data_IF_602896943280
#
_entry.id   IF_602896943280
#
_cell.length_a   1.000
_cell.length_b   1.000
_cell.length_c   1.000
_cell.angle_alpha   90.00
_cell.angle_beta   90.00
_cell.angle_gamma   90.00
#
_symmetry.space_group_name_H-M   'P 1'
#
loop_
_entity.id
_entity.type
_entity.pdbx_description
1 polymer ?
#
# COMPACT_ATOMS: atom_id res chain seq x y z
N UNK A 1 -26.31 34.87 27.28
CA UNK A 1 -26.97 34.62 26.51
C UNK A 1 -25.80 34.00 25.22
N UNK A 2 -25.55 33.38 24.52
CA UNK A 2 -26.81 32.26 24.10
C UNK A 2 -25.93 30.45 24.36
N UNK A 3 -26.98 29.51 24.84
CA UNK A 3 -26.60 27.91 25.36
C UNK A 3 -26.25 27.49 23.83
N UNK A 4 -25.21 26.59 23.49
CA UNK A 4 -24.90 25.96 22.53
C UNK A 4 -25.37 24.46 22.83
N UNK A 5 -26.42 23.30 22.53
CA UNK A 5 -26.64 22.54 23.45
C UNK A 5 -25.81 21.26 22.48
N UNK A 6 -25.15 20.35 23.00
CA UNK A 6 -24.60 19.30 22.70
C UNK A 6 -25.47 18.65 21.47
N UNK A 7 -25.30 18.06 20.42
CA UNK A 7 -25.97 17.12 19.61
C UNK A 7 -25.12 16.04 19.04
N UNK A 8 -25.02 15.25 19.55
CA UNK A 8 -24.99 13.71 19.71
C UNK A 8 -25.61 13.14 18.33
N UNK A 9 -24.79 12.99 17.19
CA UNK A 9 -25.19 11.89 16.19
C UNK A 9 -24.38 10.70 15.90
N UNK A 10 -24.79 9.80 15.67
CA UNK A 10 -24.34 8.52 15.62
C UNK A 10 -23.96 8.50 13.92
N UNK A 11 -22.39 7.84 13.31
CA UNK A 11 -22.02 6.84 13.02
C UNK A 11 -22.48 7.02 11.34
N UNK A 12 -21.66 8.02 10.42
CA UNK A 12 -21.69 7.11 9.02
C UNK A 12 -20.37 7.14 9.00
N UNK A 13 -19.85 6.49 9.07
CA UNK A 13 -18.18 5.94 8.52
C UNK A 13 -17.77 6.05 7.01
N UNK A 14 -17.79 7.46 6.84
CA UNK A 14 -17.45 8.26 5.75
C UNK A 14 -16.22 9.48 5.61
N UNK A 15 -15.68 9.91 6.95
CA UNK A 15 -14.76 10.91 6.91
C UNK A 15 -13.79 10.07 6.70
N UNK A 16 -12.99 10.05 5.53
CA UNK A 16 -11.67 9.80 5.26
C UNK A 16 -11.22 11.26 5.86
N UNK A 17 -10.19 10.52 7.34
CA UNK A 17 -9.53 11.86 7.70
C UNK A 17 -8.69 12.15 6.98
N UNK A 18 -8.77 13.71 6.53
CA UNK A 18 -8.05 14.27 6.05
C UNK A 18 -6.66 13.97 6.05
N UNK A 19 -6.19 13.17 4.95
CA UNK A 19 -4.58 13.16 4.68
C UNK A 19 -4.19 13.84 4.21
N UNK A 20 -3.20 15.33 4.90
CA UNK A 20 -2.32 16.04 4.73
C UNK A 20 -1.56 16.12 3.67
N UNK A 21 -1.94 17.73 3.14
CA UNK A 21 -1.26 17.82 1.75
C UNK A 21 0.46 17.85 1.99
N UNK A 22 0.94 16.43 1.83
CA UNK A 22 2.60 16.50 1.54
C UNK A 22 2.83 15.06 1.04
N UNK A 23 2.76 15.22 -0.36
CA UNK A 23 3.21 13.92 -1.39
C UNK A 23 2.75 12.74 -0.87
N UNK A 24 1.41 12.48 -1.49
CA UNK A 24 0.76 11.44 -1.23
C UNK A 24 1.58 10.43 -2.52
N UNK A 25 2.24 8.95 -1.79
CA UNK A 25 2.48 8.18 -2.70
C UNK A 25 1.57 7.87 -4.12
N UNK A 26 2.17 7.86 -5.29
CA UNK A 26 0.79 8.03 -6.19
C UNK A 26 -0.25 6.53 -6.65
N UNK A 27 0.48 5.37 -6.02
CA UNK A 27 0.38 4.24 -5.94
C UNK A 27 -1.01 3.56 -4.59
N UNK A 28 -1.10 4.48 -3.96
CA UNK A 28 -2.23 4.54 -2.86
C UNK A 28 -3.56 5.26 -3.48
N UNK A 29 -5.08 4.07 -2.54
CA UNK A 29 -4.25 3.30 -1.48
C UNK A 29 -3.99 2.08 -2.43
N UNK A 30 -3.35 1.53 -1.53
CA UNK A 30 -2.64 -0.20 -1.93
C UNK A 30 -2.23 -1.20 -0.80
N UNK A 31 -2.59 -0.73 0.94
CA UNK A 31 -2.65 -1.53 1.29
C UNK A 31 -3.19 -3.16 1.60
N UNK A 32 -4.32 -3.09 0.94
CA UNK A 32 -4.32 -4.84 1.20
C UNK A 32 -4.13 -4.94 -0.03
N UNK A 33 -4.27 -6.59 -0.51
CA UNK A 33 -3.52 -7.73 -1.64
C UNK A 33 -5.01 -7.43 -2.56
N UNK A 34 -5.95 -7.01 -2.08
CA UNK A 34 -6.82 -7.13 -3.01
C UNK A 34 -6.99 -5.33 -3.93
N UNK A 35 -6.66 -4.64 -3.54
CA UNK A 35 -6.18 -3.39 -3.96
C UNK A 35 -4.78 -2.95 -4.25
N UNK A 36 -4.17 -4.16 -4.70
CA UNK A 36 -2.41 -4.07 -5.13
C UNK A 36 -2.31 -3.20 -6.58
N UNK A 37 -1.74 -2.30 -6.92
CA UNK A 37 -0.98 -1.49 -7.81
C UNK A 37 -0.63 -2.35 -8.82
N UNK A 38 -1.26 -1.48 -9.84
CA UNK A 38 -0.70 -2.77 -11.09
C UNK A 38 0.55 -1.65 -11.00
N UNK A 39 1.71 -2.30 -11.99
CA UNK A 39 3.03 -2.34 -12.43
C UNK A 39 3.61 -2.33 -13.58
N UNK A 40 3.83 -1.88 -14.33
CA UNK A 40 4.39 -2.28 -15.54
C UNK A 40 6.20 -3.73 -15.13
N UNK A 41 5.51 -4.95 -15.98
CA UNK A 41 7.05 -5.71 -15.91
C UNK A 41 8.26 -5.41 -15.87
N UNK A 42 9.19 -5.49 -15.63
CA UNK A 42 11.12 -5.30 -15.51
C UNK A 42 10.79 -3.15 -15.54
N UNK A 43 10.11 -2.85 -14.30
CA UNK A 43 10.74 -1.23 -14.56
C UNK A 43 10.60 -1.01 -12.77
N UNK A 44 11.95 -0.03 -12.53
CA UNK A 44 11.85 0.02 -11.25
C UNK A 44 10.33 1.41 -10.81
N UNK A 45 9.72 0.52 -9.79
CA UNK A 45 8.72 1.48 -9.06
C UNK A 45 9.39 1.87 -7.43
N UNK A 46 8.96 3.30 -7.86
CA UNK A 46 9.18 4.05 -6.38
C UNK A 46 7.94 4.10 -5.40
N UNK A 47 8.08 4.23 -3.71
CA UNK A 47 6.92 3.92 -3.04
C UNK A 47 7.73 4.48 -1.38
N UNK A 48 6.92 4.86 -1.06
CA UNK A 48 6.83 5.55 0.30
C UNK A 48 6.28 4.84 1.38
N UNK A 49 6.94 4.10 1.99
CA UNK A 49 6.22 3.01 3.63
C UNK A 49 5.97 4.45 4.50
N UNK A 50 4.67 4.79 4.31
CA UNK A 50 4.20 5.45 5.74
C UNK A 50 2.58 5.71 6.18
N UNK A 51 2.89 5.45 7.22
CA UNK A 51 3.65 5.14 8.50
C UNK A 51 3.90 3.63 8.65
N UNK A 52 4.55 3.73 9.60
CA UNK A 52 5.38 2.24 9.99
C UNK A 52 4.19 1.54 9.28
N UNK A 53 4.51 -0.04 9.15
CA UNK A 53 3.78 -0.62 8.80
C UNK A 53 2.40 -0.43 7.64
N UNK A 54 2.42 0.23 7.18
CA UNK A 54 2.20 0.58 5.59
C UNK A 54 2.87 -0.88 4.79
N UNK A 55 1.51 -1.19 4.20
CA UNK A 55 1.47 -2.90 3.60
C UNK A 55 1.42 -2.61 1.63
N UNK A 56 2.50 -2.10 1.16
CA UNK A 56 2.25 -1.35 -0.19
C UNK A 56 2.63 -2.95 -0.78
N UNK A 57 1.04 -2.91 -1.88
CA UNK A 57 0.91 -4.27 -2.86
C UNK A 57 1.08 -3.80 -4.05
N UNK A 58 1.82 -4.49 -4.72
CA UNK A 58 2.07 -4.28 -5.98
C UNK A 58 1.47 -5.64 -6.44
N UNK A 59 1.38 -5.17 -7.98
CA UNK A 59 0.67 -6.80 -9.30
C UNK A 59 1.27 -6.28 -10.05
N UNK A 60 1.51 -7.57 -11.28
CA UNK A 60 2.41 -7.45 -12.53
C UNK A 60 2.01 -9.02 -13.29
N UNK A 61 1.72 -8.16 -14.94
CA UNK A 61 1.62 -9.50 -15.09
C UNK A 61 3.15 -10.41 -15.59
N UNK A 62 3.12 -11.89 -15.61
CA UNK A 62 3.46 -12.79 -16.14
C UNK A 62 3.35 -13.71 -17.61
N UNK A 63 3.85 -13.26 -18.28
CA UNK A 63 3.45 -14.13 -19.87
C UNK A 63 4.05 -15.03 -20.26
N UNK A 64 5.45 -15.45 -19.56
CA UNK A 64 5.71 -16.73 -20.08
C UNK A 64 6.83 -17.57 -18.93
N UNK A 65 6.85 -18.18 -18.73
CA UNK A 65 7.60 -19.24 -17.67
C UNK A 65 9.23 -18.91 -17.75
N UNK A 66 9.52 -18.57 -16.84
CA UNK A 66 11.10 -18.02 -16.25
C UNK A 66 11.46 -18.00 -14.87
N UNK A 67 12.61 -17.36 -14.53
CA UNK A 67 13.17 -17.18 -12.91
C UNK A 67 12.43 -15.51 -13.12
N UNK A 68 11.80 -15.60 -11.87
CA UNK A 68 11.67 -13.85 -11.51
C UNK A 68 12.24 -13.21 -10.54
N UNK A 69 13.07 -12.05 -10.48
CA UNK A 69 13.96 -11.45 -9.42
C UNK A 69 13.25 -9.75 -8.84
N UNK A 70 13.04 -10.17 -7.62
CA UNK A 70 12.67 -8.84 -7.06
C UNK A 70 13.35 -8.25 -6.07
N UNK A 71 13.91 -7.16 -5.84
CA UNK A 71 14.59 -6.97 -5.07
C UNK A 71 14.32 -5.78 -4.78
N UNK A 72 14.79 -4.87 -3.44
CA UNK A 72 14.29 -3.26 -2.45
C UNK A 72 15.72 -2.87 -3.11
N UNK A 73 15.82 -1.90 -3.94
CA UNK A 73 17.01 -0.89 -3.72
C UNK A 73 16.69 0.33 -2.50
N UNK A 74 18.10 0.97 -2.05
CA UNK A 74 18.01 2.47 -1.36
C UNK A 74 17.16 2.20 -0.16
N UNK A 75 16.71 0.90 0.71
CA UNK A 75 16.27 0.77 1.55
C UNK A 75 16.86 1.34 2.98
N UNK A 76 16.59 2.21 3.69
CA UNK A 76 16.86 2.94 4.64
C UNK A 76 17.13 2.16 5.72
N UNK A 77 18.56 2.15 6.54
CA UNK A 77 19.49 1.28 7.24
C UNK A 77 18.89 0.84 8.46
N UNK A 78 17.94 1.94 8.56
CA UNK A 78 16.45 1.92 9.86
C UNK A 78 15.48 0.89 9.56
N UNK A 79 15.57 0.46 8.20
CA UNK A 79 13.93 -0.21 7.67
C UNK A 79 14.40 -1.70 7.83
N UNK A 80 13.47 -2.31 8.53
CA UNK A 80 13.53 -3.76 8.15
C UNK A 80 12.51 -4.34 7.19
N UNK A 81 13.13 -4.27 5.59
CA UNK A 81 12.10 -4.78 4.71
C UNK A 81 12.04 -6.21 4.73
N UNK A 82 10.76 -6.36 3.88
CA UNK A 82 10.84 -8.26 3.81
C UNK A 82 9.94 -7.91 2.08
N UNK A 83 10.04 -8.67 1.17
CA UNK A 83 9.48 -9.17 -0.22
C UNK A 83 8.58 -10.63 0.04
N UNK A 84 7.22 -10.13 -0.14
CA UNK A 84 6.36 -11.52 -0.13
C UNK A 84 5.71 -11.45 -1.47
N UNK A 85 5.60 -12.65 -2.05
CA UNK A 85 5.38 -12.78 -3.63
C UNK A 85 4.02 -13.55 -3.46
N UNK A 86 3.05 -13.48 -3.76
CA UNK A 86 1.48 -14.32 -4.08
C UNK A 86 1.31 -14.41 -5.40
N UNK A 87 0.59 -15.61 -5.36
CA UNK A 87 0.43 -15.87 -7.09
C UNK A 87 -1.13 -15.91 -7.41
N UNK A 88 -1.60 -16.33 -8.39
CA UNK A 88 -3.08 -16.19 -8.45
C UNK A 88 -3.99 -17.02 -7.11
N UNK A 89 -4.83 -16.31 -7.00
CA UNK A 89 -6.00 -16.41 -5.49
C UNK A 89 -5.43 -16.24 -4.14
N UNK A 90 -4.03 -15.14 -4.21
CA UNK A 90 -3.72 -14.98 -3.43
C UNK A 90 -3.05 -16.02 -2.46
N UNK A 91 -2.25 -17.10 -3.58
CA UNK A 91 -1.79 -18.47 -3.02
C UNK A 91 -0.49 -17.97 -2.69
N UNK A 92 0.33 -17.87 -1.41
CA UNK A 92 1.79 -17.47 -0.92
C UNK A 92 3.12 -18.49 -1.32
N UNK A 93 3.57 -17.75 -2.21
CA UNK A 93 5.09 -18.19 -2.73
C UNK A 93 6.44 -18.54 -1.96
N UNK A 94 6.88 -17.45 -1.32
CA UNK A 94 7.28 -17.14 -0.91
C UNK A 94 7.89 -16.87 0.63
N UNK A 95 9.08 -17.62 1.61
CA UNK A 95 9.19 -17.11 2.88
C UNK A 95 10.82 -16.51 2.69
#
# INVERSE_FOLDING_TARGET
>A
MRKIAHVLIVLIAMIAITSSIYGQDSHEPNDALGDATEIPFNQTVIGDIYPARDGDNYKFHVNSSGILQVKLEEVPSDMRTRIDLYGKSFNWITR
#
